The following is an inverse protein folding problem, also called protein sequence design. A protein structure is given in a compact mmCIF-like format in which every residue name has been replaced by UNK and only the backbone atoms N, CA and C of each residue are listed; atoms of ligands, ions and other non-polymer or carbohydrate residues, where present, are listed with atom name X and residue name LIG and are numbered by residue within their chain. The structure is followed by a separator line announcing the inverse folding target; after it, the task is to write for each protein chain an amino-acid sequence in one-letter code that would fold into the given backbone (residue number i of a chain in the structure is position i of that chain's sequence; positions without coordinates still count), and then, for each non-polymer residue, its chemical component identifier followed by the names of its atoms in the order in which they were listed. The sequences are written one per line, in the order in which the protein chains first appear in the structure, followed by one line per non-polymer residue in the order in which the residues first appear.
data_IF_347819858383
#
_entry.id   IF_347819858383
#
_cell.length_a   1.000
_cell.length_b   1.000
_cell.length_c   1.000
_cell.angle_alpha   90.00
_cell.angle_beta   90.00
_cell.angle_gamma   90.00
#
_symmetry.space_group_name_H-M   'P 1'
#
loop_
_entity.id
_entity.type
_entity.pdbx_description
1 polymer ?
#
# COMPACT_ATOMS: atom_id res chain seq x y z
N UNK A 1 3.50 23.35 -3.74
CA UNK A 1 2.41 23.06 -3.58
C UNK A 1 1.42 24.19 -4.36
N UNK A 2 -0.03 23.36 -4.53
CA UNK A 2 -1.35 24.57 -5.38
C UNK A 2 -0.99 25.57 -4.80
N UNK A 3 -1.06 27.29 -5.79
CA UNK A 3 -1.47 28.47 -4.93
C UNK A 3 -2.77 28.73 -5.23
N UNK A 4 -3.51 27.91 -5.69
CA UNK A 4 -4.86 28.07 -5.93
C UNK A 4 -6.09 26.79 -6.23
N UNK A 5 -7.15 27.15 -5.66
CA UNK A 5 -7.61 26.14 -6.56
C UNK A 5 -7.99 25.59 -7.68
N UNK A 6 -7.76 26.35 -8.64
CA UNK A 6 -8.04 25.93 -10.13
C UNK A 6 -6.82 25.07 -10.43
N UNK A 7 -5.01 24.74 -9.93
CA UNK A 7 -4.36 24.39 -9.98
C UNK A 7 -4.59 23.14 -10.15
N UNK A 8 -5.32 23.30 -8.52
CA UNK A 8 -5.64 21.81 -8.13
C UNK A 8 -6.32 20.94 -9.11
N UNK A 9 -7.72 21.26 -9.73
CA UNK A 9 -8.19 20.88 -10.38
C UNK A 9 -7.98 20.56 -12.06
N UNK A 10 -7.06 21.76 -12.32
CA UNK A 10 -6.19 21.14 -13.83
C UNK A 10 -5.53 19.98 -13.49
N UNK A 11 -4.64 19.90 -12.34
CA UNK A 11 -3.50 18.90 -12.08
C UNK A 11 -4.31 17.70 -11.43
N UNK A 12 -6.09 17.33 -11.29
CA UNK A 12 -6.32 16.68 -10.87
C UNK A 12 -7.09 16.02 -12.25
N UNK A 13 -7.53 17.03 -13.00
CA UNK A 13 -7.96 16.34 -14.17
C UNK A 13 -6.80 16.69 -15.22
N UNK A 14 -5.95 16.59 -15.34
CA UNK A 14 -4.77 15.93 -16.33
C UNK A 14 -4.17 14.42 -15.77
N UNK A 15 -3.83 14.28 -14.27
CA UNK A 15 -3.80 13.44 -13.92
C UNK A 15 -5.42 11.96 -14.31
N UNK A 16 -6.43 12.54 -14.45
CA UNK A 16 -7.68 11.73 -14.92
C UNK A 16 -7.54 11.67 -16.52
N UNK A 17 -7.11 12.14 -17.07
CA UNK A 17 -7.27 11.91 -18.43
C UNK A 17 -5.93 11.00 -18.98
N UNK A 18 -5.10 11.47 -18.40
CA UNK A 18 -3.97 10.52 -18.37
C UNK A 18 -3.97 8.81 -17.58
N UNK A 19 -4.26 8.58 -16.48
CA UNK A 19 -4.55 7.75 -15.75
C UNK A 19 -6.05 6.76 -16.62
N UNK A 20 -7.02 7.39 -16.82
CA UNK A 20 -8.26 6.21 -17.61
C UNK A 20 -7.99 5.45 -18.06
N UNK A 21 -6.95 5.55 -19.56
CA UNK A 21 -6.97 4.68 -20.52
C UNK A 21 -6.28 3.13 -19.67
N UNK A 22 -5.58 3.72 -18.56
CA UNK A 22 -4.63 2.47 -18.18
C UNK A 22 -5.81 1.50 -17.37
N UNK A 23 -6.95 2.87 -16.35
CA UNK A 23 -7.81 1.97 -15.34
C UNK A 23 -8.84 1.07 -16.22
N UNK A 24 -9.32 1.98 -17.71
CA UNK A 24 -10.11 1.14 -18.41
C UNK A 24 -9.59 -0.10 -19.38
N UNK A 25 -8.29 -0.34 -19.52
CA UNK A 25 -7.47 -1.38 -19.97
C UNK A 25 -7.69 -2.79 -18.83
N UNK A 26 -7.50 -2.20 -17.60
CA UNK A 26 -7.48 -3.28 -16.46
C UNK A 26 -8.48 -3.45 -16.14
N UNK A 27 -9.71 -2.89 -15.94
CA UNK A 27 -10.96 -3.48 -16.06
C UNK A 27 -11.51 -3.83 -16.89
N UNK A 28 -10.78 -3.77 -17.39
CA UNK A 28 -11.58 -4.52 -19.33
C UNK A 28 -10.21 -6.19 -18.86
N UNK A 29 -9.75 -6.34 -18.94
CA UNK A 29 -8.59 -7.62 -18.72
C UNK A 29 -9.55 -8.06 -17.29
N UNK A 30 -9.92 -7.59 -16.29
CA UNK A 30 -10.05 -7.94 -15.06
C UNK A 30 -11.54 -8.85 -15.18
N UNK A 31 -12.64 -8.24 -16.12
CA UNK A 31 -13.79 -8.50 -16.78
C UNK A 31 -13.39 -10.31 -17.49
N UNK A 32 -12.66 -10.10 -18.31
CA UNK A 32 -12.54 -11.19 -19.54
C UNK A 32 -11.99 -12.44 -18.48
N UNK A 33 -10.88 -12.09 -17.46
CA UNK A 33 -10.22 -12.87 -16.51
C UNK A 33 -11.49 -13.70 -15.53
N UNK A 34 -12.33 -12.65 -15.33
CA UNK A 34 -13.50 -13.57 -14.00
C UNK A 34 -14.43 -14.25 -14.75
N UNK A 35 -15.00 -13.32 -16.67
CA UNK A 35 -15.84 -14.18 -17.34
C UNK A 35 -14.75 -15.70 -17.57
N UNK A 36 -13.89 -15.71 -17.63
CA UNK A 36 -12.97 -16.64 -18.64
C UNK A 36 -13.11 -17.74 -17.17
N UNK A 37 -12.62 -17.17 -16.33
CA UNK A 37 -12.37 -18.89 -15.22
C UNK A 37 -13.28 -18.44 -13.94
N UNK A 38 -14.48 -18.06 -14.13
CA UNK A 38 -15.51 -17.81 -12.82
C UNK A 38 -16.81 -17.67 -13.36
N UNK A 39 -17.14 -17.65 -14.83
CA UNK A 39 -17.94 -16.97 -15.36
C UNK A 39 -19.08 -16.01 -15.09
N UNK A 40 -18.38 -14.86 -14.54
CA UNK A 40 -19.20 -13.65 -13.96
C UNK A 40 -19.42 -12.75 -15.18
N UNK A 41 -20.25 -12.61 -15.62
CA UNK A 41 -20.89 -11.58 -17.26
C UNK A 41 -20.63 -10.28 -17.03
N UNK A 42 -21.22 -9.33 -15.57
CA UNK A 42 -20.89 -8.70 -14.88
C UNK A 42 -20.06 -8.42 -13.54
N UNK A 43 -18.84 -7.51 -13.88
CA UNK A 43 -17.88 -7.11 -12.35
C UNK A 43 -18.62 -6.13 -11.71
N UNK A 44 -19.22 -6.39 -10.71
CA UNK A 44 -20.06 -5.02 -9.41
C UNK A 44 -18.14 -4.30 -8.86
N UNK A 45 -18.39 -3.13 -8.51
CA UNK A 45 -17.45 -2.54 -8.20
C UNK A 45 -16.83 -3.31 -6.39
N UNK A 46 -17.81 -3.90 -5.66
CA UNK A 46 -17.03 -4.47 -4.57
C UNK A 46 -16.32 -5.92 -5.05
N UNK A 47 -16.76 -6.31 -6.12
CA UNK A 47 -16.01 -7.42 -6.57
C UNK A 47 -14.51 -7.52 -6.89
N UNK A 48 -14.32 -6.13 -7.57
CA UNK A 48 -13.49 -5.70 -7.86
C UNK A 48 -11.95 -6.06 -7.37
N UNK A 49 -11.63 -5.89 -5.92
CA UNK A 49 -11.09 -6.45 -5.33
C UNK A 49 -10.28 -8.08 -5.10
N UNK A 50 -11.83 -9.01 -4.73
CA UNK A 50 -11.51 -9.97 -4.93
C UNK A 50 -11.02 -10.61 -6.11
N UNK A 51 -11.93 -10.26 -7.30
CA UNK A 51 -11.15 -10.94 -8.60
C UNK A 51 -9.41 -10.37 -8.90
N UNK A 52 -9.37 -9.37 -8.47
CA UNK A 52 -8.02 -8.61 -8.44
C UNK A 52 -6.80 -9.30 -7.97
N UNK A 53 -7.17 -9.76 -6.75
CA UNK A 53 -6.09 -10.84 -6.34
C UNK A 53 -6.10 -12.04 -6.43
N UNK A 54 -7.46 -12.70 -7.25
CA UNK A 54 -7.06 -14.19 -7.91
C UNK A 54 -6.13 -13.55 -9.58
N UNK A 55 -6.57 -12.76 -10.02
CA UNK A 55 -5.95 -12.48 -11.71
C UNK A 55 -4.23 -12.33 -11.01
N UNK A 56 -3.87 -11.50 -10.06
CA UNK A 56 -2.75 -11.47 -9.32
C UNK A 56 -2.07 -12.55 -9.39
N UNK A 57 -2.25 -13.35 -8.85
CA UNK A 57 -2.60 -14.89 -8.32
C UNK A 57 -1.70 -15.76 -9.45
N UNK A 58 -3.09 -15.65 -10.71
CA UNK A 58 -2.90 -16.78 -11.72
C UNK A 58 -1.90 -15.79 -12.11
N UNK A 59 -1.74 -14.73 -13.30
CA UNK A 59 -0.39 -13.97 -13.97
C UNK A 59 1.10 -14.09 -12.84
N UNK A 60 0.97 -13.68 -11.60
CA UNK A 60 2.56 -13.62 -11.27
C UNK A 60 2.69 -14.80 -9.82
N UNK A 61 1.61 -15.80 -9.87
CA UNK A 61 1.84 -16.99 -8.81
C UNK A 61 2.18 -15.98 -7.52
N UNK A 62 2.11 -14.94 -7.45
CA UNK A 62 2.56 -14.25 -5.82
C UNK A 62 0.93 -13.91 -4.79
N UNK A 63 0.68 -14.46 -4.36
CA UNK A 63 -0.37 -13.85 -2.83
C UNK A 63 -0.16 -13.21 -1.67
N UNK A 64 -0.62 -12.14 -1.66
CA UNK A 64 -0.44 -11.35 -0.40
C UNK A 64 -0.49 -12.02 0.94
N UNK A 65 -1.29 -13.22 1.05
CA UNK A 65 -1.71 -14.27 1.84
C UNK A 65 -0.08 -14.82 1.89
N UNK A 66 0.20 -15.64 0.87
CA UNK A 66 1.68 -15.86 1.41
C UNK A 66 2.59 -15.03 1.42
N UNK A 67 2.77 -13.99 1.48
CA UNK A 67 3.79 -12.85 1.59
C UNK A 67 3.37 -12.56 3.14
N UNK A 68 2.80 -12.91 3.67
CA UNK A 68 1.92 -11.95 5.38
C UNK A 68 3.09 -12.62 6.27
N UNK A 69 3.79 -14.00 6.29
CA UNK A 69 4.10 -14.20 7.53
C UNK A 69 5.77 -13.92 7.64
N UNK A 70 6.04 -13.12 6.06
CA UNK A 70 7.19 -12.58 5.96
C UNK A 70 7.76 -11.45 6.45
N UNK A 71 6.14 -10.78 6.91
CA UNK A 71 6.11 -9.36 7.12
C UNK A 71 5.84 -9.53 8.82
N UNK A 72 6.05 -10.01 10.22
CA UNK A 72 5.89 -10.06 11.51
C UNK A 72 5.99 -8.42 11.82
N UNK A 73 5.39 -7.82 12.51
CA UNK A 73 4.96 -6.51 12.71
C UNK A 73 6.85 -6.29 13.24
N UNK A 74 6.66 -6.74 14.23
CA UNK A 74 8.80 -6.22 14.94
C UNK A 74 9.56 -6.59 13.93
N UNK A 75 9.55 -6.90 12.77
CA UNK A 75 10.26 -6.90 11.37
C UNK A 75 11.03 -6.06 10.81
N UNK A 76 8.75 -5.60 10.01
CA UNK A 76 9.15 -4.53 9.69
C UNK A 76 9.35 -3.33 10.18
N UNK A 77 8.64 -3.30 11.46
CA UNK A 77 9.43 -2.15 12.35
C UNK A 77 10.82 -1.58 12.66
N UNK A 78 11.29 -3.06 12.88
CA UNK A 78 12.95 -3.15 12.91
C UNK A 78 13.65 -2.70 11.59
N UNK A 79 12.98 -3.44 10.31
CA UNK A 79 13.64 -3.05 9.01
C UNK A 79 13.42 -1.38 8.93
N UNK A 80 12.19 -0.61 9.15
CA UNK A 80 11.68 0.53 8.95
C UNK A 80 13.26 1.29 9.94
N UNK A 81 13.64 1.13 11.16
CA UNK A 81 14.44 1.89 11.84
C UNK A 81 15.96 1.80 11.49
N UNK A 82 16.20 0.02 10.62
CA UNK A 82 17.50 0.63 9.92
C UNK A 82 18.16 0.79 8.56
N UNK A 83 16.55 1.17 7.75
CA UNK A 83 16.14 2.38 7.16
C UNK A 83 16.59 3.91 7.55
N UNK A 84 16.21 3.82 8.47
CA UNK A 84 16.07 5.55 8.88
C UNK A 84 17.59 5.75 9.57
N UNK A 85 18.24 4.65 10.08
CA UNK A 85 19.84 4.56 10.38
C UNK A 85 20.53 5.09 9.39
N UNK A 86 20.53 3.58 8.11
CA UNK A 86 21.09 3.98 6.65
C UNK A 86 20.83 5.10 6.37
N UNK A 87 19.75 6.40 6.19
CA UNK A 87 19.86 7.26 5.19
C UNK A 87 20.66 8.27 6.11
N UNK A 88 19.83 8.58 7.28
CA UNK A 88 19.62 9.55 7.94
C UNK A 88 20.10 9.51 9.28
N UNK A 89 21.22 8.46 9.66
CA UNK A 89 22.63 8.49 10.99
C UNK A 89 21.26 8.53 12.56
N UNK A 90 20.13 8.01 12.23
CA UNK A 90 19.20 8.31 13.36
C UNK A 90 18.91 6.89 13.81
N UNK A 91 19.01 6.64 14.97
CA UNK A 91 18.83 5.41 15.96
C UNK A 91 17.65 5.68 16.83
N UNK A 92 16.85 4.33 16.77
CA UNK A 92 15.78 4.78 17.15
C UNK A 92 15.77 3.66 18.59
N UNK A 93 15.63 4.10 19.90
CA UNK A 93 15.61 3.06 21.16
C UNK A 93 13.93 2.95 21.71
N UNK A 94 14.47 1.92 21.94
CA UNK A 94 12.12 1.70 22.85
C UNK A 94 12.58 1.90 24.10
N UNK A 95 11.51 2.86 24.77
CA UNK A 95 11.53 3.17 26.21
C UNK A 95 9.92 2.61 26.74
N UNK A 96 9.91 1.33 27.76
CA UNK A 96 8.68 1.61 28.62
C UNK A 96 8.58 1.65 29.65
N UNK A 97 9.24 2.84 30.28
CA UNK A 97 9.18 3.73 31.63
C UNK A 97 8.56 4.83 31.34
N UNK A 98 7.63 5.31 29.78
CA UNK A 98 7.33 6.55 29.90
C UNK A 98 5.90 6.00 29.92
N UNK A 99 4.92 7.43 30.60
CA UNK A 99 3.33 6.59 30.86
C UNK A 99 2.64 7.10 29.36
N UNK A 100 1.74 5.93 29.25
CA UNK A 100 1.19 5.89 27.74
C UNK A 100 -0.31 5.71 28.06
N UNK A 101 -1.31 6.77 26.99
CA UNK A 101 -2.89 6.59 26.90
C UNK A 101 -3.22 4.93 26.98
N UNK A 102 -2.45 4.08 26.34
CA UNK A 102 -3.25 2.48 26.09
C UNK A 102 -1.98 1.76 26.18
N UNK A 103 -2.17 0.22 26.28
CA UNK A 103 -1.14 -0.36 26.94
C UNK A 103 -0.09 -0.96 25.50
N UNK A 104 -1.45 -0.56 24.55
CA UNK A 104 -0.53 -0.84 22.92
C UNK A 104 0.64 -0.16 22.67
N UNK A 105 0.70 0.65 23.26
CA UNK A 105 1.59 2.26 22.74
C UNK A 105 2.99 2.07 23.01
N UNK A 106 3.49 1.73 21.94
CA UNK A 106 5.02 1.99 21.91
C UNK A 106 5.60 3.45 22.05
N UNK A 107 6.44 3.71 23.09
CA UNK A 107 7.35 4.95 22.58
C UNK A 107 9.16 4.72 22.46
N UNK A 108 9.35 5.46 21.45
CA UNK A 108 10.52 5.54 20.62
C UNK A 108 11.47 6.75 21.01
N UNK A 109 12.75 7.18 21.43
CA UNK A 109 13.64 8.04 21.51
C UNK A 109 14.29 7.39 20.44
N UNK A 110 14.90 8.95 19.95
CA UNK A 110 15.56 9.04 18.46
C UNK A 110 16.96 9.95 18.97
N UNK A 111 17.76 9.16 18.25
CA UNK A 111 19.35 10.04 18.88
C UNK A 111 20.09 10.20 17.13
N UNK A 112 20.62 11.31 17.02
CA UNK A 112 21.72 11.26 15.72
C UNK A 112 22.62 11.05 16.30
N UNK A 113 23.73 10.31 15.41
CA UNK A 113 24.81 9.47 15.11
C UNK A 113 26.04 10.38 15.45
N UNK A 114 25.68 11.84 15.81
CA UNK A 114 26.83 12.92 16.06
C UNK A 114 27.65 12.77 17.36
#
# INVERSE_FOLDING_TARGET
MAENPQQVLDFLTDLAKRARPQGEKELAQLRAFAKAEFGVDELQPWDIAYYSEKQKQHLYSISDEQLRPYFPENKAVNGLFEVVKRIYGITAKERKDVDVWHPDVRFFELYDEK
#
